data_IF_962310593533
#
_entry.id   IF_962310593533
#
_cell.length_a   1.000
_cell.length_b   1.000
_cell.length_c   1.000
_cell.angle_alpha   90.00
_cell.angle_beta   90.00
_cell.angle_gamma   90.00
#
_symmetry.space_group_name_H-M   'P 1'
#
loop_
_entity.id
_entity.type
_entity.pdbx_description
1 polymer ?
#
# COMPACT_ATOMS: atom_id res chain seq x y z
N UNK A 1 -52.26 14.16 28.90
CA UNK A 1 -50.75 14.11 29.21
C UNK A 1 -50.65 12.71 29.52
N UNK A 2 -49.80 11.71 28.97
CA UNK A 2 -49.36 11.04 29.60
C UNK A 2 -48.36 9.91 28.64
N UNK A 3 -48.84 10.34 27.10
CA UNK A 3 -47.86 9.50 26.31
C UNK A 3 -46.85 10.13 25.64
N UNK A 4 -47.08 11.54 25.77
CA UNK A 4 -45.50 12.18 25.11
C UNK A 4 -44.62 12.12 25.39
N UNK A 5 -44.20 10.87 26.75
CA UNK A 5 -42.91 11.20 27.42
C UNK A 5 -42.35 10.00 27.15
N UNK A 6 -42.44 9.16 26.11
CA UNK A 6 -42.14 8.00 25.66
C UNK A 6 -41.52 7.96 24.65
N UNK A 7 -41.12 9.14 24.09
CA UNK A 7 -40.35 9.27 22.09
C UNK A 7 -38.95 9.88 23.21
N UNK A 8 -38.74 10.82 24.11
CA UNK A 8 -37.09 11.09 24.68
C UNK A 8 -36.46 10.16 25.26
N UNK A 9 -36.64 9.19 25.08
CA UNK A 9 -35.98 8.35 25.95
C UNK A 9 -35.10 6.90 24.83
N UNK A 10 -35.08 7.29 23.61
CA UNK A 10 -34.57 6.33 22.34
C UNK A 10 -33.09 6.78 21.63
N UNK A 11 -32.75 7.64 22.01
CA UNK A 11 -31.44 8.54 21.76
C UNK A 11 -30.44 8.58 22.84
N UNK A 12 -29.71 7.24 23.03
CA UNK A 12 -28.89 7.16 24.18
C UNK A 12 -27.86 5.81 23.74
N UNK A 13 -27.48 5.68 22.85
CA UNK A 13 -26.57 4.32 22.80
C UNK A 13 -26.07 3.99 21.10
N UNK A 14 -25.11 4.72 20.78
CA UNK A 14 -24.34 5.60 19.67
C UNK A 14 -23.17 6.11 19.80
N UNK A 15 -22.35 5.59 20.69
CA UNK A 15 -20.96 6.72 20.77
C UNK A 15 -20.14 5.10 20.76
N UNK A 16 -20.08 4.11 19.88
CA UNK A 16 -19.05 2.88 20.12
C UNK A 16 -17.92 3.46 18.77
N UNK A 17 -16.84 3.94 19.90
CA UNK A 17 -15.04 3.88 19.21
C UNK A 17 -14.95 4.45 18.10
N UNK A 18 -15.00 5.66 17.82
CA UNK A 18 -13.48 6.63 16.56
C UNK A 18 -12.19 6.28 17.09
N UNK A 19 -12.05 4.83 17.30
CA UNK A 19 -10.40 4.79 17.74
C UNK A 19 -10.11 4.62 16.28
N UNK A 20 -9.95 5.12 15.52
CA UNK A 20 -9.03 5.00 14.20
C UNK A 20 -8.58 6.11 13.88
N UNK A 21 -7.17 5.95 13.31
CA UNK A 21 -6.07 6.49 13.50
C UNK A 21 -5.13 7.41 14.41
N UNK A 22 -4.70 6.55 15.56
CA UNK A 22 -3.57 7.01 15.65
C UNK A 22 -2.51 7.74 14.72
N UNK A 23 -1.96 9.18 15.10
CA UNK A 23 -1.60 10.43 14.40
C UNK A 23 -0.19 9.60 14.03
N UNK A 24 -0.20 9.53 12.45
CA UNK A 24 1.48 8.92 12.59
C UNK A 24 2.26 10.00 13.05
N UNK A 25 3.26 10.01 13.31
CA UNK A 25 4.60 10.76 13.94
C UNK A 25 4.72 11.74 12.75
N UNK A 26 4.80 12.85 12.93
CA UNK A 26 4.75 14.15 12.18
C UNK A 26 6.29 13.87 11.27
N UNK A 27 7.28 13.24 11.61
CA UNK A 27 8.43 12.77 11.47
C UNK A 27 9.06 11.33 11.25
N UNK A 28 9.23 11.05 9.89
CA UNK A 28 9.71 9.74 10.08
C UNK A 28 10.78 9.54 11.04
N UNK A 29 10.98 8.37 11.52
CA UNK A 29 12.11 8.11 12.79
C UNK A 29 13.42 7.98 12.41
N UNK A 30 14.63 8.27 12.76
CA UNK A 30 15.51 8.35 12.05
C UNK A 30 16.49 6.89 12.12
N UNK A 31 17.07 6.30 11.60
CA UNK A 31 17.63 5.11 11.44
C UNK A 31 18.42 4.50 13.07
N UNK A 32 19.19 5.68 13.02
CA UNK A 32 20.06 5.44 14.70
C UNK A 32 18.27 5.05 16.06
N UNK A 33 16.98 5.90 15.98
CA UNK A 33 16.19 5.75 16.54
C UNK A 33 15.96 4.61 16.89
N UNK A 34 15.66 3.86 15.15
CA UNK A 34 14.99 2.52 15.13
C UNK A 34 16.19 1.43 15.72
N UNK A 35 17.37 1.69 15.01
CA UNK A 35 18.05 0.61 15.40
C UNK A 35 18.14 0.41 17.04
N UNK A 36 18.78 2.17 17.77
CA UNK A 36 18.18 1.55 19.58
C UNK A 36 16.88 0.91 19.55
N UNK A 37 15.82 0.99 19.28
CA UNK A 37 14.54 0.78 19.79
C UNK A 37 14.71 -1.24 19.50
N UNK A 38 14.81 -0.92 18.25
CA UNK A 38 15.56 -2.51 17.92
C UNK A 38 16.22 -3.66 18.97
N UNK A 39 17.21 -2.74 19.41
CA UNK A 39 18.02 -2.99 19.90
C UNK A 39 18.04 -3.22 21.59
N UNK A 40 17.32 -1.98 22.48
CA UNK A 40 16.46 -1.78 23.20
C UNK A 40 15.25 -3.27 23.34
N UNK A 41 14.62 -3.12 22.27
CA UNK A 41 13.93 -4.24 22.54
C UNK A 41 14.35 -5.76 22.70
N UNK A 42 15.37 -6.31 21.96
CA UNK A 42 15.89 -7.53 21.73
C UNK A 42 16.97 -7.80 22.86
N UNK A 43 17.61 -6.94 23.92
CA UNK A 43 18.35 -6.76 24.95
C UNK A 43 17.19 -7.21 26.04
N UNK A 44 16.07 -6.57 26.46
CA UNK A 44 14.79 -6.89 27.26
C UNK A 44 14.66 -8.32 26.76
N UNK A 45 14.35 -8.36 25.59
CA UNK A 45 13.36 -10.02 26.02
C UNK A 45 14.44 -11.37 26.05
N UNK A 46 15.69 -10.50 25.49
CA UNK A 46 16.45 -12.01 25.35
C UNK A 46 17.80 -11.61 26.60
N UNK A 47 17.90 -10.63 27.72
CA UNK A 47 18.91 -10.34 28.36
C UNK A 47 20.16 -10.56 28.14
N UNK A 48 20.31 -9.66 26.73
CA UNK A 48 21.73 -9.81 25.95
C UNK A 48 22.48 -9.00 27.02
N UNK A 49 23.84 -9.59 26.36
CA UNK A 49 25.04 -8.53 27.26
C UNK A 49 25.31 -7.04 26.39
N UNK A 50 26.27 -6.55 27.26
CA UNK A 50 26.15 -5.41 26.65
C UNK A 50 27.60 -5.32 25.66
N UNK A 51 28.12 -6.55 25.37
CA UNK A 51 28.74 -6.29 24.01
C UNK A 51 28.02 -7.26 23.38
N UNK A 52 27.04 -7.65 23.43
CA UNK A 52 26.01 -8.45 22.60
C UNK A 52 25.18 -7.13 21.79
N UNK A 53 24.74 -6.78 22.92
CA UNK A 53 23.99 -5.15 22.74
C UNK A 53 24.61 -4.09 21.51
N UNK A 54 25.99 -3.77 21.77
CA UNK A 54 26.85 -3.36 20.84
C UNK A 54 26.58 -3.79 19.36
N UNK A 55 26.98 -5.08 18.93
CA UNK A 55 26.86 -5.41 18.23
C UNK A 55 25.50 -5.93 16.96
N UNK A 56 24.19 -6.19 17.81
CA UNK A 56 22.92 -6.18 17.54
C UNK A 56 22.76 -4.78 17.20
N UNK A 57 23.03 -3.65 17.71
CA UNK A 57 22.61 -2.41 16.80
C UNK A 57 23.48 -2.17 15.80
N UNK A 58 24.87 -2.56 16.26
CA UNK A 58 25.45 -2.10 14.56
C UNK A 58 24.75 -2.77 13.31
N UNK A 59 24.16 -4.10 13.65
CA UNK A 59 23.37 -4.58 12.81
C UNK A 59 22.01 -4.50 12.58
N UNK A 60 21.12 -3.76 13.65
CA UNK A 60 20.25 -3.02 13.35
C UNK A 60 20.04 -1.53 12.86
N UNK A 61 21.55 -0.86 12.97
CA UNK A 61 21.65 0.28 11.91
C UNK A 61 21.92 0.17 10.97
N UNK A 62 22.66 -0.81 10.13
CA UNK A 62 22.93 -1.03 8.88
C UNK A 62 21.42 -1.49 8.14
N UNK A 63 20.67 -2.58 8.89
CA UNK A 63 19.19 -2.52 8.22
C UNK A 63 18.39 -1.32 8.25
N UNK A 64 18.49 -0.57 9.44
CA UNK A 64 17.92 0.54 9.31
C UNK A 64 18.34 1.45 7.95
N UNK A 65 19.40 1.68 7.83
CA UNK A 65 19.89 2.68 7.02
C UNK A 65 19.91 2.19 5.35
N UNK A 66 19.28 0.77 5.01
CA UNK A 66 19.16 -0.08 3.82
C UNK A 66 17.48 0.02 3.50
N UNK A 67 16.85 0.23 4.57
CA UNK A 67 15.83 0.46 4.53
C UNK A 67 15.15 1.65 4.26
N UNK A 68 15.95 2.62 4.77
CA UNK A 68 15.78 4.23 4.91
C UNK A 68 16.00 4.25 3.25
N UNK A 69 17.08 3.59 2.75
CA UNK A 69 17.43 4.00 1.18
C UNK A 69 16.21 3.59 0.19
N UNK A 70 15.92 2.46 0.53
CA UNK A 70 14.89 1.67 -0.39
C UNK A 70 13.48 2.23 0.08
N UNK A 71 13.43 3.12 0.69
CA UNK A 71 12.26 3.64 1.39
C UNK A 71 12.12 5.11 0.34
N UNK A 72 13.07 5.74 0.53
CA UNK A 72 13.54 6.65 -0.99
C UNK A 72 13.60 6.71 -2.20
N UNK A 73 14.14 5.78 -2.68
CA UNK A 73 13.91 4.67 -3.73
C UNK A 73 12.44 4.82 -4.33
N UNK A 74 12.12 4.49 -3.39
CA UNK A 74 10.10 3.98 -3.57
C UNK A 74 9.72 5.03 -3.80
N UNK A 75 9.97 5.57 -2.65
CA UNK A 75 9.14 7.05 -3.21
C UNK A 75 9.60 8.25 -4.15
N UNK A 76 10.68 8.48 -4.63
CA UNK A 76 11.13 8.53 -5.76
C UNK A 76 10.58 8.68 -6.99
N UNK A 77 10.37 7.00 -7.20
CA UNK A 77 9.76 6.13 -7.94
C UNK A 77 7.90 6.22 -8.09
N UNK A 78 7.56 6.60 -7.03
CA UNK A 78 6.14 6.96 -6.94
C UNK A 78 5.57 8.12 -7.32
N UNK A 79 6.65 9.11 -7.05
CA UNK A 79 6.60 11.04 -7.65
C UNK A 79 6.56 10.77 -8.92
N UNK A 80 7.55 10.11 -9.65
CA UNK A 80 8.00 9.77 -10.88
C UNK A 80 6.34 8.83 -11.78
N UNK A 81 6.19 8.27 -11.01
CA UNK A 81 4.80 7.10 -11.80
C UNK A 81 3.57 8.18 -11.86
N UNK A 82 3.08 9.30 -10.67
CA UNK A 82 2.23 10.35 -9.99
C UNK A 82 2.49 11.19 -11.44
N UNK A 83 3.44 11.47 -11.68
CA UNK A 83 3.38 12.50 -12.65
C UNK A 83 3.34 12.46 -13.75
N UNK A 84 3.19 11.00 -14.42
CA UNK A 84 3.22 10.31 -15.63
C UNK A 84 1.71 9.63 -15.42
N UNK A 85 0.95 9.12 -14.64
CA UNK A 85 -0.24 9.71 -14.73
C UNK A 85 -1.45 10.49 -15.11
N UNK A 86 -0.42 11.65 -13.96
CA UNK A 86 -1.07 13.24 -14.77
C UNK A 86 -1.00 13.41 -15.78
N UNK A 87 0.34 13.42 -16.24
CA UNK A 87 0.26 13.98 -17.87
C UNK A 87 -0.71 13.22 -18.79
N UNK A 88 -0.23 11.30 -18.91
CA UNK A 88 -1.68 10.39 -19.55
C UNK A 88 -2.82 11.49 -19.30
N UNK A 89 -3.17 11.38 -18.23
CA UNK A 89 -4.72 12.18 -17.72
C UNK A 89 -5.13 13.09 -18.74
N UNK A 90 -4.09 14.49 -18.13
CA UNK A 90 -4.30 15.40 -19.11
C UNK A 90 -4.48 15.53 -21.10
N UNK A 91 -3.40 14.37 -21.65
CA UNK A 91 -3.61 14.10 -22.77
C UNK A 91 -4.81 13.22 -22.99
N UNK A 92 -5.29 12.61 -22.12
CA UNK A 92 -6.52 11.40 -22.27
C UNK A 92 -8.19 12.06 -22.11
N UNK A 93 -7.90 13.47 -21.39
CA UNK A 93 -8.83 14.82 -21.62
C UNK A 93 -9.21 15.69 -22.90
N UNK A 94 -8.07 15.65 -23.70
CA UNK A 94 -8.05 16.94 -24.66
C UNK A 94 -8.20 15.87 -25.25
N UNK A 95 -8.10 14.30 -25.53
CA UNK A 95 -8.96 13.82 -26.88
C UNK A 95 -10.17 13.16 -26.30
N UNK A 96 -10.60 13.29 -25.08
CA UNK A 96 -12.01 12.78 -25.30
C UNK A 96 -13.32 13.94 -25.14
N UNK A 97 -14.27 13.85 -25.78
CA UNK A 97 -15.35 14.68 -25.53
C UNK A 97 -16.01 14.94 -24.15
N UNK A 98 -16.92 15.80 -23.71
CA UNK A 98 -17.08 16.47 -22.54
C UNK A 98 -17.74 15.00 -21.52
N UNK A 99 -19.02 14.41 -22.76
CA UNK A 99 -20.00 13.53 -22.20
C UNK A 99 -19.01 12.47 -21.88
N UNK A 100 -18.25 12.16 -22.63
CA UNK A 100 -16.97 10.52 -22.24
C UNK A 100 -16.15 11.18 -21.03
N UNK A 101 -15.87 12.60 -21.39
CA UNK A 101 -15.39 12.94 -19.63
C UNK A 101 -15.89 12.53 -18.45
N UNK A 102 -17.19 13.10 -18.61
CA UNK A 102 -18.28 12.19 -17.49
C UNK A 102 -18.40 10.96 -16.96
N UNK A 103 -18.26 10.69 -18.29
CA UNK A 103 -18.15 8.88 -17.99
C UNK A 103 -17.48 8.55 -17.23
N UNK A 104 -16.21 9.01 -17.91
CA UNK A 104 -14.76 8.78 -17.10
C UNK A 104 -15.03 9.02 -15.81
N UNK A 105 -14.45 10.06 -15.84
CA UNK A 105 -15.41 10.81 -13.88
C UNK A 105 -16.10 9.81 -12.70
N UNK A 106 -17.39 9.58 -13.80
CA UNK A 106 -18.08 8.36 -13.19
C UNK A 106 -17.76 7.15 -12.56
N UNK A 107 -17.13 6.72 -13.37
CA UNK A 107 -16.01 5.21 -13.57
C UNK A 107 -14.92 5.34 -12.21
N UNK A 108 -14.46 6.43 -12.25
CA UNK A 108 -13.33 6.59 -11.41
C UNK A 108 -13.73 6.58 -10.27
N UNK A 109 -15.32 7.50 -10.22
CA UNK A 109 -15.60 7.67 -8.95
C UNK A 109 -16.01 6.69 -8.10
N UNK A 110 -16.71 5.28 -8.19
CA UNK A 110 -17.32 4.24 -8.40
C UNK A 110 -16.63 3.44 -8.11
N UNK A 111 -14.91 3.31 -8.84
CA UNK A 111 -13.89 2.45 -8.23
C UNK A 111 -13.44 2.92 -7.41
N UNK A 112 -13.16 3.98 -6.71
CA UNK A 112 -12.66 4.59 -5.66
C UNK A 112 -13.76 4.68 -4.41
N UNK A 113 -14.82 4.32 -4.65
CA UNK A 113 -15.48 4.09 -3.77
C UNK A 113 -15.35 2.25 -3.14
N UNK A 114 -15.17 1.41 -4.82
CA UNK A 114 -15.18 0.41 -4.08
C UNK A 114 -14.15 0.00 -3.26
N UNK A 115 -12.53 0.36 -3.99
CA UNK A 115 -11.63 0.55 -3.26
C UNK A 115 -11.56 0.63 -1.83
N UNK A 116 -12.12 1.68 -1.62
CA UNK A 116 -12.26 2.16 -0.31
C UNK A 116 -13.17 0.98 0.28
N UNK A 117 -14.20 0.57 0.08
CA UNK A 117 -15.07 -0.63 0.97
C UNK A 117 -14.41 -1.79 1.03
N UNK A 118 -13.68 -2.27 -0.24
CA UNK A 118 -12.55 -3.08 0.15
C UNK A 118 -11.75 -2.82 1.29
N UNK A 119 -10.58 -1.62 1.15
CA UNK A 119 -9.72 -1.27 2.13
C UNK A 119 -10.47 -1.26 3.64
N UNK A 120 -11.88 -0.92 4.10
CA UNK A 120 -12.62 -0.67 5.46
C UNK A 120 -12.65 -2.75 5.35
N UNK A 121 -13.60 -3.61 4.77
CA UNK A 121 -13.51 -5.11 4.86
C UNK A 121 -12.31 -5.52 5.16
N UNK A 122 -11.07 -4.99 5.32
CA UNK A 122 -9.58 -5.41 5.24
C UNK A 122 -9.40 -5.37 6.60
N UNK A 123 -9.71 -3.57 7.40
CA UNK A 123 -9.96 -3.36 8.20
C UNK A 123 -10.27 -3.89 9.64
N UNK A 124 -11.71 -4.05 9.02
CA UNK A 124 -13.05 -4.49 10.20
C UNK A 124 -12.48 -6.31 10.49
N UNK A 125 -11.39 -6.76 9.62
CA UNK A 125 -11.38 -8.39 10.15
C UNK A 125 -11.90 -9.26 9.24
N UNK A 126 -12.58 -8.62 8.08
CA UNK A 126 -13.20 -9.72 7.45
C UNK A 126 -12.95 -10.02 5.99
N UNK A 127 -11.37 -10.30 6.22
CA UNK A 127 -10.95 -10.76 5.38
C UNK A 127 -9.66 -11.52 5.92
N UNK A 128 -9.35 -11.97 7.05
CA UNK A 128 -8.32 -12.64 7.56
C UNK A 128 -9.04 -14.29 7.88
N UNK A 129 -10.12 -14.56 7.68
CA UNK A 129 -10.71 -15.89 8.12
C UNK A 129 -10.67 -16.74 6.70
N UNK A 130 -11.39 -16.12 5.63
CA UNK A 130 -11.48 -17.15 4.14
C UNK A 130 -10.61 -17.59 2.83
N UNK A 131 -9.65 -16.20 2.88
CA UNK A 131 -8.48 -16.91 2.20
C UNK A 131 -7.55 -17.86 1.92
N UNK A 132 -7.34 -18.37 2.82
CA UNK A 132 -6.29 -19.40 3.66
C UNK A 132 -7.24 -20.97 3.94
N UNK A 133 -7.95 -20.95 3.52
CA UNK A 133 -9.00 -21.73 3.99
C UNK A 133 -10.19 -22.41 2.88
N UNK A 134 -9.79 -22.63 1.39
CA UNK A 134 -10.24 -23.06 0.63
C UNK A 134 -8.72 -23.37 -0.57
N UNK A 135 -8.40 -24.65 -0.67
CA UNK A 135 -7.30 -25.25 -1.23
C UNK A 135 -7.62 -24.95 -3.05
N UNK A 136 -7.96 -23.83 -3.56
CA UNK A 136 -8.61 -23.93 -4.89
C UNK A 136 -7.02 -22.44 -5.58
N UNK A 137 -6.00 -23.43 -5.49
CA UNK A 137 -4.62 -22.46 -6.47
C UNK A 137 -4.84 -23.71 -7.14
N UNK A 138 -5.70 -23.12 -8.28
CA UNK A 138 -5.23 -23.58 -9.53
C UNK A 138 -4.46 -22.92 -10.42
N UNK A 139 -2.95 -22.92 -9.71
CA UNK A 139 -2.26 -23.00 -10.66
C UNK A 139 -2.04 -23.69 -11.92
N UNK A 140 -2.67 -23.29 -13.23
CA UNK A 140 -2.27 -23.43 -14.66
C UNK A 140 -0.88 -23.84 -14.52
N UNK A 141 -0.32 -24.81 -14.55
CA UNK A 141 0.67 -25.50 -14.92
C UNK A 141 0.66 -24.69 -16.30
N UNK A 142 1.25 -23.90 -16.90
CA UNK A 142 1.59 -23.39 -18.06
C UNK A 142 2.81 -24.51 -18.54
N UNK A 143 2.55 -24.89 -19.18
CA UNK A 143 3.35 -26.55 -19.53
C UNK A 143 4.65 -25.88 -19.91
N UNK A 144 5.76 -27.16 -19.63
CA UNK A 144 7.28 -26.86 -20.12
C UNK A 144 7.19 -27.03 -21.82
N UNK A 145 7.44 -25.86 -22.45
CA UNK A 145 7.61 -25.71 -23.55
C UNK A 145 9.13 -25.42 -23.65
N UNK A 146 9.91 -26.70 -24.34
CA UNK A 146 11.45 -26.41 -23.88
C UNK A 146 11.88 -25.05 -24.19
N UNK A 147 12.93 -24.69 -24.12
CA UNK A 147 13.71 -23.61 -24.92
C UNK A 147 13.89 -24.16 -26.29
N UNK A 148 13.90 -23.29 -27.08
CA UNK A 148 14.44 -23.66 -28.59
C UNK A 148 14.92 -22.07 -28.92
N UNK A 149 16.50 -21.90 -28.85
CA UNK A 149 16.94 -20.81 -29.08
C UNK A 149 17.16 -20.63 -30.23
N UNK A 150 16.21 -19.45 -30.93
CA UNK A 150 16.66 -19.00 -32.31
C UNK A 150 16.52 -17.49 -31.87
N UNK A 151 18.12 -17.26 -32.07
CA UNK A 151 18.15 -15.83 -32.15
C UNK A 151 17.50 -15.19 -33.69
N UNK A 152 16.63 -13.74 -33.42
CA UNK A 152 16.25 -13.55 -34.14
C UNK A 152 16.55 -11.35 -34.04
N UNK A 153 17.91 -11.52 -34.51
CA UNK A 153 18.53 -10.37 -34.32
C UNK A 153 17.47 -8.90 -34.85
N UNK A 154 16.90 -8.00 -34.26
CA UNK A 154 16.06 -6.67 -35.43
C UNK A 154 16.99 -5.59 -34.68
N UNK A 155 18.05 -5.71 -35.72
CA UNK A 155 18.63 -4.62 -36.31
C UNK A 155 17.97 -4.43 -37.63
N UNK A 156 17.36 -3.33 -38.56
CA UNK A 156 17.16 -2.15 -38.38
C UNK A 156 16.23 -1.24 -39.05
N UNK A 157 15.29 -0.34 -38.12
CA UNK A 157 14.66 0.47 -38.36
C UNK A 157 15.20 2.12 -38.21
N UNK A 158 15.94 2.51 -38.82
CA UNK A 158 15.94 4.09 -39.14
C UNK A 158 14.66 4.92 -39.55
N UNK A 159 14.17 5.71 -38.96
CA UNK A 159 13.53 6.16 -39.71
C UNK A 159 13.86 7.71 -40.45
N UNK A 160 13.87 7.57 -41.82
CA UNK A 160 14.41 8.56 -42.55
C UNK A 160 13.02 9.61 -43.39
N UNK A 161 12.84 10.67 -42.81
CA UNK A 161 12.22 11.59 -43.47
C UNK A 161 12.15 12.39 -44.82
N UNK A 162 11.13 12.69 -45.58
CA UNK A 162 11.21 13.55 -46.45
C UNK A 162 9.58 13.73 -46.82
#
# INVERSE_FOLDING_TARGET
MKIALLITLLVSGMTYGTVAQQPRPEHPRSAEEIAKMRTDRLAENLGLSDEQQKEVYALNLEKAEKLKATREERAAKMAELRSEMKADQERLNDILTEEQREMLKQQQAERAEKMKAARKGRNEGKFRGDRFRKGDRHFHKRGGAKADTTQVTLSEVTPNVK
#
